data_IF_877648955176
#
_entry.id   IF_877648955176
#
_cell.length_a   1.000
_cell.length_b   1.000
_cell.length_c   1.000
_cell.angle_alpha   90.00
_cell.angle_beta   90.00
_cell.angle_gamma   90.00
#
_symmetry.space_group_name_H-M   'P 1'
#
loop_
_entity.id
_entity.type
_entity.pdbx_description
1 polymer ?
#
# COMPACT_ATOMS: atom_id res chain seq x y z
N UNK A 1 -28.31 12.44 22.91
CA UNK A 1 -26.76 12.71 23.25
C UNK A 1 -26.21 11.11 22.83
N UNK A 2 -26.97 9.82 22.65
CA UNK A 2 -26.80 8.48 22.61
C UNK A 2 -26.18 8.29 21.46
N UNK A 3 -26.37 9.16 20.22
CA UNK A 3 -25.67 9.06 18.86
C UNK A 3 -24.19 9.16 19.27
N UNK A 4 -23.72 10.21 19.72
CA UNK A 4 -22.91 10.33 20.00
C UNK A 4 -21.47 9.27 20.62
N UNK A 5 -22.10 8.55 21.60
CA UNK A 5 -21.34 7.89 22.37
C UNK A 5 -21.15 6.67 21.44
N UNK A 6 -22.34 5.85 20.49
CA UNK A 6 -22.03 4.55 19.77
C UNK A 6 -21.05 5.14 19.17
N UNK A 7 -21.10 6.24 18.27
CA UNK A 7 -19.94 6.14 16.91
C UNK A 7 -18.66 6.54 17.84
N UNK A 8 -18.41 6.64 18.98
CA UNK A 8 -16.76 6.28 19.20
C UNK A 8 -16.59 5.19 19.89
N UNK A 9 -17.23 4.46 20.18
CA UNK A 9 -17.40 2.98 20.72
C UNK A 9 -16.96 1.92 18.91
N UNK A 10 -17.40 2.40 18.34
CA UNK A 10 -17.49 2.03 16.85
C UNK A 10 -15.67 2.61 15.98
N UNK A 11 -15.22 4.11 16.29
CA UNK A 11 -14.21 4.21 15.76
C UNK A 11 -13.50 3.18 16.69
N UNK A 12 -13.06 3.45 18.05
CA UNK A 12 -12.42 2.57 18.79
C UNK A 12 -12.34 1.13 18.52
N UNK A 13 -13.09 0.63 18.24
CA UNK A 13 -13.30 -0.97 17.68
C UNK A 13 -12.95 -1.05 16.40
N UNK A 14 -12.83 0.02 15.45
CA UNK A 14 -12.00 0.05 14.26
C UNK A 14 -10.40 0.24 14.03
N UNK A 15 -10.03 1.04 15.35
CA UNK A 15 -8.10 1.21 15.43
C UNK A 15 -7.79 -0.05 16.21
N UNK A 16 -8.69 -0.94 16.96
CA UNK A 16 -7.84 -1.85 17.23
C UNK A 16 -7.92 -3.24 16.16
N UNK A 17 -8.19 -2.78 15.15
CA UNK A 17 -7.92 -3.88 13.60
C UNK A 17 -6.75 -3.48 13.53
N UNK A 18 -5.51 -4.84 13.37
CA UNK A 18 -4.42 -4.90 12.85
C UNK A 18 -4.69 -4.27 11.58
N UNK A 19 -5.30 -4.84 10.76
CA UNK A 19 -5.44 -5.15 9.28
C UNK A 19 -6.78 -3.96 8.80
N UNK A 20 -5.98 -2.92 7.79
CA UNK A 20 -6.62 -1.52 6.94
C UNK A 20 -7.53 -2.47 5.95
N UNK A 21 -8.57 -1.66 5.27
CA UNK A 21 -8.81 -1.11 4.31
C UNK A 21 -8.16 -0.55 3.17
N UNK A 22 -8.91 -0.95 1.70
CA UNK A 22 -8.35 -0.17 0.63
C UNK A 22 -8.60 1.02 0.47
N UNK A 23 -9.55 1.29 1.20
CA UNK A 23 -10.03 2.78 1.37
C UNK A 23 -9.07 3.58 2.22
N UNK A 24 -8.39 2.82 3.56
CA UNK A 24 -7.38 3.48 4.67
C UNK A 24 -5.93 3.34 3.73
N UNK A 25 -5.68 2.71 3.15
CA UNK A 25 -4.52 2.41 2.13
C UNK A 25 -3.70 3.46 1.17
N UNK A 26 -5.92 4.12 0.36
CA UNK A 26 -5.25 4.91 -0.36
C UNK A 26 -5.33 6.54 0.58
N UNK A 27 -5.54 6.50 1.38
CA UNK A 27 -5.19 7.95 2.29
C UNK A 27 -3.84 7.44 2.67
N UNK A 28 -2.95 6.58 3.09
CA UNK A 28 -1.79 6.24 3.64
C UNK A 28 -1.09 6.33 2.49
N UNK A 29 -1.15 5.83 1.19
CA UNK A 29 -0.20 6.36 0.15
C UNK A 29 -0.24 7.63 -1.17
N UNK A 30 -1.39 8.00 -0.38
CA UNK A 30 -1.83 9.47 -1.46
C UNK A 30 -2.91 9.25 -2.54
N UNK A 31 -3.26 8.10 -3.12
CA UNK A 31 -3.43 7.22 -3.72
C UNK A 31 -5.17 7.23 -4.01
N UNK A 32 -5.70 7.29 -5.24
CA UNK A 32 -7.38 6.95 -5.25
C UNK A 32 -7.44 5.19 -4.87
N UNK A 33 -8.65 5.03 -4.44
CA UNK A 33 -8.73 3.69 -3.95
C UNK A 33 -8.90 2.67 -5.24
N UNK A 34 -9.36 2.69 -6.65
CA UNK A 34 -9.30 2.55 -7.86
C UNK A 34 -7.45 1.62 -7.77
N UNK A 35 -6.75 2.93 -7.69
CA UNK A 35 -5.37 2.62 -8.24
C UNK A 35 -5.11 1.66 -7.29
N UNK A 36 -5.14 1.81 -6.17
CA UNK A 36 -4.62 0.58 -4.95
C UNK A 36 -5.14 -0.62 -5.74
N UNK A 37 -6.47 -0.48 -5.99
CA UNK A 37 -6.81 -1.84 -6.47
C UNK A 37 -6.31 -2.41 -7.85
N UNK A 38 -6.01 -1.66 -8.52
CA UNK A 38 -4.82 -1.95 -9.55
C UNK A 38 -3.82 -2.03 -9.53
N UNK A 39 -2.69 -1.84 -8.24
CA UNK A 39 -1.77 -2.19 -8.11
C UNK A 39 -1.78 -3.33 -7.39
N UNK A 40 -2.66 -3.55 -6.22
CA UNK A 40 -2.99 -4.79 -6.20
C UNK A 40 -3.23 -6.46 -7.33
N UNK A 41 -4.16 -6.05 -8.37
CA UNK A 41 -4.03 -7.41 -9.11
C UNK A 41 -2.66 -7.00 -9.58
N UNK A 42 -1.88 -5.82 -9.53
CA UNK A 42 -0.31 -5.57 -10.73
C UNK A 42 0.66 -6.69 -9.60
N UNK A 43 0.27 -7.28 -8.59
CA UNK A 43 0.58 -7.61 -7.17
C UNK A 43 1.92 -6.84 -6.46
N UNK A 44 1.61 -5.15 -7.25
CA UNK A 44 2.79 -4.59 -6.58
C UNK A 44 2.85 -3.97 -5.00
N UNK A 45 1.75 -3.93 -4.60
CA UNK A 45 1.34 -3.59 -2.84
C UNK A 45 1.69 -5.31 -2.41
N UNK A 46 1.84 -5.19 -1.07
CA UNK A 46 1.84 -6.50 -0.08
C UNK A 46 0.37 -6.47 -0.03
N UNK A 47 -0.52 -7.46 -0.11
CA UNK A 47 -1.85 -7.45 0.20
C UNK A 47 -2.46 -9.01 0.73
N UNK A 48 -3.40 -8.52 1.45
CA UNK A 48 -3.91 -10.63 1.84
C UNK A 48 -5.63 -10.22 1.37
N UNK A 49 -5.42 -11.88 0.49
CA UNK A 49 -6.92 -11.79 -0.22
C UNK A 49 -7.30 -13.03 0.28
N UNK A 50 -8.39 -12.43 0.92
CA UNK A 50 -9.36 -13.71 1.24
C UNK A 50 -10.71 -14.35 0.59
N UNK A 51 -10.44 -15.22 -0.10
CA UNK A 51 -11.50 -15.69 -0.92
C UNK A 51 -11.41 -14.79 -2.57
N UNK A 52 -12.57 -14.47 -3.14
CA UNK A 52 -12.50 -13.77 -4.24
C UNK A 52 -12.97 -12.22 -4.16
N UNK A 53 -13.24 -12.06 -3.03
CA UNK A 53 -13.92 -10.34 -3.13
C UNK A 53 -13.14 -9.79 -2.34
N UNK A 54 -12.21 -10.33 -0.91
CA UNK A 54 -12.30 -9.36 -0.20
C UNK A 54 -10.50 -9.23 0.11
N UNK A 55 -10.27 -7.90 0.07
CA UNK A 55 -8.86 -7.07 0.13
C UNK A 55 -8.51 -7.08 1.17
N UNK A 56 -7.14 -7.41 2.21
CA UNK A 56 -6.83 -6.60 3.43
C UNK A 56 -5.60 -6.40 3.18
N UNK A 57 -5.07 -5.31 4.06
CA UNK A 57 -3.72 -4.94 4.25
C UNK A 57 -2.88 -5.19 5.67
N UNK A 58 -1.69 -5.01 5.68
CA UNK A 58 -1.79 -4.81 7.27
C UNK A 58 -0.97 -3.73 7.45
N UNK A 59 -1.12 -2.65 8.25
CA UNK A 59 -0.67 -2.05 8.32
C UNK A 59 0.74 -1.64 8.53
N UNK A 60 1.57 -2.26 9.21
CA UNK A 60 2.92 -2.38 9.45
C UNK A 60 3.38 -2.57 7.88
N UNK A 61 2.67 -3.81 7.28
CA UNK A 61 3.50 -4.11 5.80
C UNK A 61 3.77 -2.98 4.87
N UNK A 62 2.45 -2.03 5.17
CA UNK A 62 2.59 -1.15 3.97
C UNK A 62 3.20 -0.16 3.88
N UNK A 63 3.66 0.36 5.80
CA UNK A 63 4.66 1.41 6.18
C UNK A 63 6.05 0.60 5.37
N UNK A 64 6.41 -0.48 5.79
CA UNK A 64 7.45 -1.17 5.66
C UNK A 64 7.68 -1.42 3.42
N UNK A 65 7.12 -1.48 3.16
CA UNK A 65 7.14 -1.70 1.71
C UNK A 65 7.59 -0.01 1.11
N UNK A 66 6.72 1.27 1.61
CA UNK A 66 7.58 2.52 1.48
C UNK A 66 8.62 2.74 1.51
N UNK A 67 8.77 2.39 2.73
CA UNK A 67 10.55 2.25 3.39
C UNK A 67 11.36 1.43 2.28
N UNK A 68 11.03 0.35 1.90
CA UNK A 68 11.76 -0.59 0.82
C UNK A 68 11.77 0.15 -0.31
N UNK A 69 10.64 1.00 -1.04
CA UNK A 69 10.80 1.68 -2.29
C UNK A 69 11.83 3.06 -2.27
N UNK A 70 11.80 3.73 -0.99
CA UNK A 70 12.53 4.44 -1.03
C UNK A 70 13.97 4.59 -1.22
N UNK A 71 14.48 3.04 -0.23
CA UNK A 71 15.56 2.85 -0.81
C UNK A 71 15.56 2.51 -1.79
N UNK A 72 15.24 1.23 -2.71
CA UNK A 72 15.17 1.23 -3.89
C UNK A 72 15.42 2.58 -5.14
N UNK A 73 14.85 3.86 -4.54
CA UNK A 73 14.75 4.77 -5.70
C UNK A 73 16.05 5.48 -5.18
N UNK A 74 16.32 5.65 -3.95
CA UNK A 74 17.47 6.19 -3.62
C UNK A 74 18.87 5.33 -4.28
N UNK A 75 19.06 4.22 -4.38
CA UNK A 75 20.13 2.92 -5.09
C UNK A 75 20.24 3.68 -6.63
N UNK A 76 21.43 4.28 -6.49
CA UNK A 76 21.98 4.81 -8.25
C UNK A 76 22.57 3.33 -8.51
N UNK A 77 21.69 2.74 -9.21
CA UNK A 77 22.39 1.34 -9.89
C UNK A 77 23.36 2.25 -10.64
N UNK A 78 24.64 1.76 -10.69
CA UNK A 78 25.87 2.17 -11.15
C UNK A 78 25.23 1.90 -12.87
N UNK A 79 25.49 2.52 -14.03
CA UNK A 79 24.94 2.93 -14.98
C UNK A 79 25.54 1.95 -16.19
N UNK A 80 24.73 0.48 -16.24
CA UNK A 80 25.71 -0.73 -16.99
C UNK A 80 25.86 -0.22 -18.27
N UNK A 81 27.66 -0.23 -18.33
CA UNK A 81 28.02 0.81 -19.30
C UNK A 81 27.71 0.55 -20.42
N UNK A 82 26.94 1.84 -21.09
CA UNK A 82 26.19 2.04 -22.85
C UNK A 82 27.10 1.35 -23.06
N UNK A 83 26.61 -0.03 -23.56
CA UNK A 83 27.68 -0.22 -25.16
C UNK A 83 26.61 0.91 -26.40
N UNK A 84 27.17 2.14 -26.30
CA UNK A 84 27.16 2.94 -27.84
C UNK A 84 27.47 1.96 -28.74
N UNK A 85 26.58 1.49 -29.41
CA UNK A 85 26.88 1.01 -30.62
C UNK A 85 28.14 1.45 -31.66
N UNK A 86 29.39 0.62 -31.50
CA UNK A 86 30.30 1.43 -32.22
C UNK A 86 29.76 0.56 -33.94
N UNK A 87 29.65 1.72 -34.55
CA UNK A 87 29.63 1.60 -35.85
C UNK A 87 30.71 1.48 -36.77
N UNK A 88 30.53 0.08 -37.54
CA UNK A 88 31.59 -0.41 -38.16
C UNK A 88 32.57 0.65 -38.80
#
# INVERSE_FOLDING_TARGET
MERKSEQLKEDAKKSLRETIEAAEVAVILGLSTWSVYDLVRKKAIPHIRIGKRRVLFRRSSILRFLTEQEVASTRVEEPEKCKIRQLK
#
